data_IF_569742166547
#
_entry.id   IF_569742166547
#
_cell.length_a   1.000
_cell.length_b   1.000
_cell.length_c   1.000
_cell.angle_alpha   90.00
_cell.angle_beta   90.00
_cell.angle_gamma   90.00
#
_symmetry.space_group_name_H-M   'P 1'
#
loop_
_entity.id
_entity.type
_entity.pdbx_description
1 polymer ?
#
# COMPACT_ATOMS: atom_id res chain seq x y z
N UNK A 1 -15.01 -17.05 -2.77
CA UNK A 1 -14.25 -15.82 -2.95
C UNK A 1 -14.58 -15.13 -3.92
N UNK A 2 -15.58 -14.38 -4.28
CA UNK A 2 -15.58 -13.79 -5.47
C UNK A 2 -15.07 -12.18 -4.64
N UNK A 3 -13.64 -12.05 -5.45
CA UNK A 3 -12.88 -11.01 -5.69
C UNK A 3 -13.94 -9.61 -6.56
N UNK A 4 -14.40 -9.06 -6.00
CA UNK A 4 -15.15 -7.58 -6.36
C UNK A 4 -13.84 -7.08 -7.60
N UNK A 5 -14.67 -7.72 -9.43
CA UNK A 5 -14.02 -7.02 -10.14
C UNK A 5 -13.72 -5.42 -10.31
N UNK A 6 -12.99 -4.97 -9.37
CA UNK A 6 -13.16 -3.34 -9.49
C UNK A 6 -12.97 -3.23 -10.98
N UNK A 7 -14.16 -2.35 -11.24
CA UNK A 7 -14.51 -1.84 -12.84
C UNK A 7 -13.58 -0.26 -12.91
N UNK A 8 -12.48 -0.57 -12.48
CA UNK A 8 -11.89 0.87 -12.43
C UNK A 8 -10.89 1.27 -13.87
N UNK A 9 -11.89 1.05 -14.66
CA UNK A 9 -11.39 2.05 -15.95
C UNK A 9 -10.53 2.97 -16.11
N UNK A 10 -8.69 2.90 -15.82
CA UNK A 10 -7.89 3.78 -15.93
C UNK A 10 -7.56 4.74 -17.30
N UNK A 11 -8.10 6.14 -16.74
CA UNK A 11 -7.80 6.59 -18.10
C UNK A 11 -6.86 6.53 -18.54
N UNK A 12 -6.66 6.62 -20.23
CA UNK A 12 -5.57 6.28 -20.82
C UNK A 12 -4.13 6.81 -20.33
N UNK A 13 -2.92 6.54 -20.76
CA UNK A 13 -1.74 7.49 -20.52
C UNK A 13 -1.70 8.71 -21.27
N UNK A 14 -2.46 9.23 -22.07
CA UNK A 14 -2.84 10.78 -22.86
C UNK A 14 -3.34 11.47 -22.02
N UNK A 15 -4.00 10.83 -21.40
CA UNK A 15 -5.41 11.57 -20.63
C UNK A 15 -5.24 11.68 -19.27
N UNK A 16 -4.10 11.09 -19.00
CA UNK A 16 -3.31 10.95 -17.71
C UNK A 16 -2.29 12.15 -17.65
N UNK A 17 -1.69 12.25 -18.76
CA UNK A 17 -0.19 12.91 -18.83
C UNK A 17 -0.91 14.46 -19.43
N UNK A 18 -2.22 14.74 -19.99
CA UNK A 18 -2.77 16.00 -19.77
C UNK A 18 -3.11 16.63 -18.32
N UNK A 19 -3.79 15.32 -17.93
CA UNK A 19 -4.29 15.92 -16.15
C UNK A 19 -3.02 16.27 -15.64
N UNK A 20 -2.07 15.93 -15.76
CA UNK A 20 -0.80 16.23 -15.09
C UNK A 20 -0.41 17.39 -15.18
N UNK A 21 0.15 17.82 -16.41
CA UNK A 21 0.61 18.93 -17.17
C UNK A 21 -0.33 20.02 -16.44
N UNK A 22 -1.65 20.08 -17.52
CA UNK A 22 -2.63 20.85 -17.09
C UNK A 22 -3.35 21.28 -15.45
N UNK A 23 -3.36 20.21 -14.79
CA UNK A 23 -4.53 19.93 -13.58
C UNK A 23 -3.63 19.30 -12.47
N UNK A 24 -2.59 19.39 -12.06
CA UNK A 24 -1.58 18.77 -10.98
C UNK A 24 -2.30 18.21 -9.81
N UNK A 25 -3.25 18.92 -9.57
CA UNK A 25 -4.58 18.74 -8.25
C UNK A 25 -5.57 18.04 -8.43
N UNK A 26 -6.10 18.25 -10.09
CA UNK A 26 -7.35 17.18 -10.21
C UNK A 26 -6.41 15.33 -10.38
N UNK A 27 -5.10 15.45 -10.82
CA UNK A 27 -4.60 14.36 -10.82
C UNK A 27 -3.99 13.96 -9.35
N UNK A 28 -4.21 14.56 -9.03
CA UNK A 28 -4.13 14.37 -6.94
C UNK A 28 -5.19 13.32 -6.58
N UNK A 29 -6.57 14.39 -7.17
CA UNK A 29 -7.50 13.38 -6.40
C UNK A 29 -8.35 12.78 -7.13
N UNK A 30 -7.69 12.41 -8.75
CA UNK A 30 -8.28 10.93 -9.15
C UNK A 30 -7.18 10.25 -8.90
N UNK A 31 -6.10 10.19 -8.14
CA UNK A 31 -5.61 8.67 -7.77
C UNK A 31 -6.31 8.99 -6.28
N UNK A 32 -6.55 9.40 -4.82
CA UNK A 32 -7.05 9.41 -4.11
C UNK A 32 -7.97 8.96 -4.43
N UNK A 33 -9.29 9.10 -5.23
CA UNK A 33 -10.00 8.42 -5.20
C UNK A 33 -10.63 7.09 -5.86
N UNK A 34 -9.37 7.01 -6.56
CA UNK A 34 -9.47 4.95 -7.16
C UNK A 34 -8.87 4.53 -5.83
N UNK A 35 -7.98 5.07 -5.44
CA UNK A 35 -7.05 4.52 -3.72
C UNK A 35 -8.53 4.06 -3.09
N UNK A 36 -9.19 4.81 -2.49
CA UNK A 36 -9.94 5.08 -1.81
C UNK A 36 -11.22 4.45 -2.17
N UNK A 37 -11.50 4.26 -3.07
CA UNK A 37 -12.76 3.04 -4.15
C UNK A 37 -11.92 1.46 -4.16
N UNK A 38 -10.97 1.19 -4.26
CA UNK A 38 -10.18 0.24 -4.04
C UNK A 38 -10.27 -0.31 -2.42
N UNK A 39 -9.90 0.16 -1.72
CA UNK A 39 -10.01 0.17 -0.21
C UNK A 39 -11.47 0.17 0.13
N UNK A 40 -12.31 0.73 -0.43
CA UNK A 40 -13.99 0.63 0.10
C UNK A 40 -14.64 -0.67 -0.45
N UNK A 41 -14.03 -1.25 -1.81
CA UNK A 41 -14.59 -2.44 -2.66
C UNK A 41 -14.06 -3.89 -1.46
N UNK A 42 -12.85 -3.51 -0.91
CA UNK A 42 -12.49 -4.83 0.20
C UNK A 42 -13.16 -5.23 1.21
N UNK A 43 -13.10 -6.23 1.85
CA UNK A 43 -13.73 -6.44 2.90
C UNK A 43 -13.54 -5.35 4.24
N UNK A 44 -14.26 -5.58 5.04
CA UNK A 44 -14.54 -4.47 6.21
C UNK A 44 -13.50 -4.91 7.48
N UNK A 45 -12.93 -5.87 7.14
CA UNK A 45 -11.41 -6.48 8.10
C UNK A 45 -10.24 -5.91 7.56
N UNK A 46 -10.09 -5.62 6.12
CA UNK A 46 -8.97 -5.53 5.49
C UNK A 46 -9.17 -4.28 5.20
N UNK A 47 -9.80 -3.27 5.17
CA UNK A 47 -10.15 -1.76 5.03
C UNK A 47 -9.07 -1.04 5.83
N UNK A 48 -9.41 -1.43 7.01
CA UNK A 48 -8.34 -0.97 8.45
C UNK A 48 -6.93 -0.79 7.83
N UNK A 49 -6.49 -2.13 7.19
CA UNK A 49 -4.78 -2.19 7.26
C UNK A 49 -4.91 -1.93 5.69
N UNK A 50 -5.69 -1.44 4.88
CA UNK A 50 -5.00 -0.79 3.23
C UNK A 50 -5.21 0.73 3.30
N UNK A 51 -6.49 1.37 4.31
CA UNK A 51 -5.98 2.19 4.87
C UNK A 51 -4.36 3.29 5.37
N UNK A 52 -3.97 2.22 6.28
CA UNK A 52 -2.88 2.22 6.99
C UNK A 52 -2.08 2.20 5.89
N UNK A 53 -1.64 0.90 4.96
CA UNK A 53 -0.61 0.89 3.43
C UNK A 53 -0.83 2.11 2.35
N UNK A 54 -2.14 2.54 2.41
CA UNK A 54 -2.26 4.06 1.13
C UNK A 54 -1.54 5.21 2.34
N UNK A 55 -1.90 5.12 3.27
CA UNK A 55 -0.91 6.39 4.30
C UNK A 55 0.58 6.20 4.21
N UNK A 56 0.57 4.73 4.52
CA UNK A 56 2.23 4.97 4.41
C UNK A 56 3.27 4.82 2.62
N UNK A 57 2.28 4.51 2.07
CA UNK A 57 2.58 4.84 1.10
C UNK A 57 2.61 6.22 0.20
N UNK A 58 1.51 7.28 1.20
CA UNK A 58 1.64 8.45 0.81
C UNK A 58 2.86 9.23 1.36
N UNK A 59 3.12 8.59 2.85
CA UNK A 59 4.39 9.19 3.56
C UNK A 59 5.80 8.91 2.83
N UNK A 60 5.68 7.94 2.33
CA UNK A 60 6.90 7.44 1.42
C UNK A 60 7.54 8.22 -0.18
N UNK A 61 6.37 8.36 -0.82
CA UNK A 61 6.06 9.33 -1.76
C UNK A 61 6.74 10.60 -1.44
N UNK A 62 5.95 11.40 0.03
CA UNK A 62 6.40 13.09 0.39
C UNK A 62 7.24 12.70 0.63
N UNK A 63 8.23 11.73 0.97
CA UNK A 63 9.62 12.03 1.36
C UNK A 63 10.72 12.26 0.08
N UNK A 64 10.10 11.83 -0.91
CA UNK A 64 10.88 11.84 -2.58
C UNK A 64 11.00 13.09 -2.61
N UNK A 65 12.60 13.05 -3.10
CA UNK A 65 12.98 14.07 -3.72
C UNK A 65 12.64 14.49 -5.20
N UNK A 66 11.81 13.43 -5.91
CA UNK A 66 12.00 13.80 -7.45
C UNK A 66 10.76 12.14 -7.78
N UNK A 67 9.75 12.66 -9.30
CA UNK A 67 8.49 11.15 -9.22
C UNK A 67 9.99 10.13 -9.59
N UNK A 68 10.95 10.01 -10.07
CA UNK A 68 11.40 8.93 -10.18
C UNK A 68 11.89 7.93 -9.03
N UNK A 69 12.50 9.11 -8.18
CA UNK A 69 12.79 8.17 -6.89
C UNK A 69 11.53 7.51 -5.80
N UNK A 70 10.44 7.99 -6.24
CA UNK A 70 8.92 7.79 -6.19
C UNK A 70 8.47 6.26 -6.48
N UNK A 71 8.83 6.05 -7.46
CA UNK A 71 8.69 5.40 -8.35
C UNK A 71 9.62 4.03 -8.12
N UNK A 72 10.95 4.60 -7.76
CA UNK A 72 11.49 3.60 -7.36
C UNK A 72 11.16 2.71 -6.32
N UNK A 73 10.85 3.32 -5.28
CA UNK A 73 10.21 2.96 -3.87
C UNK A 73 8.73 2.27 -4.07
N UNK A 74 8.11 2.87 -4.78
CA UNK A 74 6.87 2.24 -4.93
C UNK A 74 6.88 0.95 -5.69
N UNK A 75 7.57 0.49 -6.41
CA UNK A 75 8.18 -0.72 -6.99
C UNK A 75 8.97 -1.02 -6.13
N UNK A 76 9.27 -0.91 -4.96
CA UNK A 76 9.95 -1.95 -4.26
C UNK A 76 9.09 -2.63 -3.30
N UNK A 77 8.10 -1.56 -2.69
CA UNK A 77 7.16 -1.95 -1.59
C UNK A 77 6.55 -2.93 -2.57
N UNK A 78 6.00 -3.19 -3.71
CA UNK A 78 5.15 -3.65 -4.70
C UNK A 78 5.94 -5.04 -4.48
N UNK A 79 6.78 -5.01 -4.65
CA UNK A 79 7.81 -6.73 -4.97
C UNK A 79 7.74 -7.24 -3.97
N UNK A 80 8.37 -6.55 -2.61
CA UNK A 80 8.19 -6.68 -1.22
C UNK A 80 6.45 -7.25 -0.51
N UNK A 81 5.41 -7.18 -1.48
CA UNK A 81 3.87 -6.91 -1.02
C UNK A 81 3.91 -8.46 -1.66
N UNK A 82 4.52 -8.57 -2.86
CA UNK A 82 3.90 -10.17 -4.06
C UNK A 82 5.11 -11.42 -3.30
N UNK A 83 6.53 -10.47 -2.47
CA UNK A 83 6.62 -11.69 -1.64
C UNK A 83 6.46 -12.53 -0.56
N UNK A 84 6.07 -11.21 0.11
CA UNK A 84 5.22 -11.88 1.46
C UNK A 84 3.82 -12.53 0.82
N UNK A 85 3.69 -12.13 -0.66
CA UNK A 85 2.10 -13.57 -0.84
C UNK A 85 2.02 -14.87 -0.96
N UNK A 86 3.94 -14.58 -1.96
CA UNK A 86 4.17 -15.69 -2.52
C UNK A 86 4.18 -16.15 -1.46
N UNK A 87 5.26 -16.08 -0.22
CA UNK A 87 5.97 -17.05 1.05
C UNK A 87 4.04 -17.83 1.82
N UNK A 88 3.17 -17.25 1.61
CA UNK A 88 1.45 -17.06 2.51
C UNK A 88 1.14 -18.44 1.83
N UNK A 89 1.23 -18.34 0.61
CA UNK A 89 0.72 -19.38 -0.39
C UNK A 89 1.73 -20.96 -0.57
N UNK A 90 2.66 -20.97 -0.52
CA UNK A 90 3.88 -21.51 -0.45
C UNK A 90 4.06 -21.74 1.05
N UNK A 91 3.06 -21.78 1.90
CA UNK A 91 3.16 -22.38 3.08
C UNK A 91 4.23 -22.43 4.27
N UNK A 92 5.21 -20.88 3.70
CA UNK A 92 6.21 -20.98 4.13
C UNK A 92 6.21 -19.66 5.76
N UNK A 93 5.17 -19.67 5.98
CA UNK A 93 4.41 -18.96 7.30
C UNK A 93 5.67 -19.04 8.56
N UNK A 94 5.79 -20.33 8.79
CA UNK A 94 6.00 -21.20 9.72
C UNK A 94 6.49 -20.37 10.45
N UNK A 95 7.75 -19.31 10.24
CA UNK A 95 8.79 -18.60 10.63
C UNK A 95 8.78 -17.38 11.51
N UNK A 96 7.94 -16.76 11.01
CA UNK A 96 8.09 -15.15 10.98
C UNK A 96 6.94 -14.91 12.62
N UNK A 97 6.30 -15.68 12.72
CA UNK A 97 5.53 -14.98 14.33
C UNK A 97 6.09 -16.47 15.23
N UNK A 98 7.03 -17.35 15.11
CA UNK A 98 7.12 -18.21 16.11
C UNK A 98 8.29 -17.90 16.72
N UNK A 99 9.34 -16.60 16.33
CA UNK A 99 10.47 -16.00 16.78
C UNK A 99 10.14 -14.49 17.43
N UNK A 100 10.62 -13.93 18.34
CA UNK A 100 10.37 -12.98 19.04
C UNK A 100 8.99 -12.89 20.02
N UNK A 101 8.78 -14.19 21.30
CA UNK A 101 8.20 -13.97 22.40
C UNK A 101 9.35 -13.01 22.90
N UNK A 102 8.85 -10.97 22.57
CA UNK A 102 9.47 -9.87 24.06
C UNK A 102 8.85 -10.47 24.75
N UNK A 103 10.03 -10.29 25.74
CA UNK A 103 9.91 -10.57 27.43
C UNK A 103 9.70 -9.20 28.16
N UNK A 104 8.18 -9.03 28.20
CA UNK A 104 7.33 -8.41 29.02
C UNK A 104 8.08 -7.79 30.30
N UNK A 105 9.03 -7.25 29.73
CA UNK A 105 9.23 -6.83 31.98
C UNK A 105 8.51 -5.59 32.36
N UNK A 106 8.31 -5.83 33.57
CA UNK A 106 6.99 -4.72 34.25
C UNK A 106 8.28 -3.27 34.06
N UNK A 107 7.69 -2.42 34.51
CA UNK A 107 8.49 -1.51 34.42
C UNK A 107 9.33 -0.93 35.28
N UNK A 108 8.49 -1.94 36.95
CA UNK A 108 9.52 -1.59 38.07
C UNK A 108 10.32 -2.83 38.37
N UNK A 109 10.80 -3.54 37.20
CA UNK A 109 12.07 -4.46 37.52
C UNK A 109 12.67 -4.26 36.25
N UNK A 110 12.97 -2.95 35.79
CA UNK A 110 14.27 -2.79 34.23
C UNK A 110 15.30 -2.07 35.40
N UNK A 111 15.62 -1.72 36.38
CA UNK A 111 16.77 -1.67 37.36
C UNK A 111 17.61 -1.89 38.24
#
# INVERSE_FOLDING_TARGET
MSSPLINQTLPSFDELMALAEHNPEGFTQLKQDMCKEMILSASEEMQDRLWAQQSHIDRVVGTCKNPNHANVLLMRELVSQMVKFQDVLDGDVSEIDSQHSAQVIPLDDWR
#
